data_IF_341295092191
#
_entry.id   IF_341295092191
#
_cell.length_a   1.000
_cell.length_b   1.000
_cell.length_c   1.000
_cell.angle_alpha   90.00
_cell.angle_beta   90.00
_cell.angle_gamma   90.00
#
_symmetry.space_group_name_H-M   'P 1'
#
loop_
_entity.id
_entity.type
_entity.pdbx_description
1 polymer ?
#
# COMPACT_ATOMS: atom_id res chain seq x y z
N UNK A 1 20.22 11.73 -4.65
CA UNK A 1 18.55 11.26 -4.01
C UNK A 1 18.97 10.08 -3.44
N UNK A 2 18.22 10.76 -2.30
CA UNK A 2 17.57 9.50 -1.01
C UNK A 2 17.11 8.42 -1.68
N UNK A 3 16.93 7.20 -1.30
CA UNK A 3 16.49 5.93 -2.05
C UNK A 3 14.84 5.76 -0.95
N UNK A 4 13.61 5.67 -1.36
CA UNK A 4 13.04 6.09 -0.36
C UNK A 4 11.95 4.95 -0.67
N UNK A 5 11.46 3.72 0.88
CA UNK A 5 10.73 2.96 0.85
C UNK A 5 9.59 3.09 1.24
N UNK A 6 8.42 2.70 0.76
CA UNK A 6 6.84 3.16 1.40
C UNK A 6 6.56 1.82 1.85
N UNK A 7 6.01 1.30 3.34
CA UNK A 7 5.00 0.24 3.52
C UNK A 7 3.33 0.15 3.35
N UNK A 8 2.80 -0.23 2.45
CA UNK A 8 1.16 -0.35 2.96
C UNK A 8 0.77 -1.66 4.61
N UNK A 9 0.48 -1.12 5.30
CA UNK A 9 0.02 -1.47 6.25
C UNK A 9 -1.65 -1.93 6.33
N UNK A 10 -2.06 -3.48 5.99
CA UNK A 10 -2.80 -3.57 5.40
C UNK A 10 -4.09 -4.53 6.99
N UNK A 11 -3.43 -4.78 8.15
CA UNK A 11 -3.50 -4.96 9.27
C UNK A 11 -4.56 -3.99 10.18
N UNK A 12 -6.06 -4.11 10.62
CA UNK A 12 -6.84 -3.59 11.52
C UNK A 12 -6.13 -3.30 12.60
N UNK A 13 -5.07 -3.84 13.19
CA UNK A 13 -4.70 -3.73 14.54
C UNK A 13 -2.78 -2.85 14.00
N UNK A 14 -3.49 -1.55 14.42
CA UNK A 14 -2.26 -0.52 14.22
C UNK A 14 -0.63 -0.96 14.59
N UNK A 15 -0.67 -1.79 15.77
CA UNK A 15 0.68 -2.54 16.54
C UNK A 15 0.50 -3.92 16.71
N UNK A 16 0.40 -4.71 15.73
CA UNK A 16 -0.11 -5.91 15.56
C UNK A 16 1.26 -6.66 14.61
N UNK A 17 1.38 -7.98 14.85
CA UNK A 17 2.75 -8.37 14.81
C UNK A 17 2.85 -8.03 12.91
N UNK A 18 2.34 -7.73 12.07
CA UNK A 18 3.02 -7.09 11.06
C UNK A 18 3.25 -5.92 11.10
N UNK A 19 3.00 -4.85 11.81
CA UNK A 19 3.52 -3.70 12.10
C UNK A 19 4.83 -4.16 12.83
N UNK A 20 5.01 -4.96 13.72
CA UNK A 20 6.31 -5.19 14.23
C UNK A 20 7.56 -5.74 13.27
N UNK A 21 7.31 -6.60 12.37
CA UNK A 21 8.01 -7.16 11.38
C UNK A 21 8.33 -5.67 10.53
N UNK A 22 7.48 -4.97 10.15
CA UNK A 22 7.76 -3.80 9.43
C UNK A 22 8.21 -3.12 10.31
N UNK A 23 8.91 -2.65 11.35
CA UNK A 23 9.25 -1.77 11.96
C UNK A 23 11.10 -2.61 12.40
N UNK A 24 11.05 -3.83 11.77
CA UNK A 24 12.68 -4.67 11.86
C UNK A 24 13.09 -4.22 10.49
N UNK A 25 11.92 -4.19 9.50
CA UNK A 25 12.57 -3.92 8.38
C UNK A 25 13.37 -3.16 8.01
N UNK A 26 12.26 -2.15 8.21
CA UNK A 26 12.44 -0.43 8.85
C UNK A 26 13.81 0.09 9.15
N UNK A 27 14.35 -0.69 10.20
CA UNK A 27 15.51 -0.37 10.94
C UNK A 27 16.63 -1.07 9.87
N UNK A 28 16.55 -1.95 9.69
CA UNK A 28 17.23 -2.31 8.30
C UNK A 28 17.63 -1.48 7.26
N UNK A 29 16.49 -1.12 6.96
CA UNK A 29 16.48 -0.10 5.17
C UNK A 29 17.34 1.47 5.66
N UNK A 30 16.80 1.90 7.07
CA UNK A 30 17.26 3.11 7.83
C UNK A 30 18.65 2.94 7.63
N UNK A 31 19.03 1.73 8.79
CA UNK A 31 20.91 1.69 8.68
C UNK A 31 21.40 1.42 7.16
N UNK A 32 21.12 0.72 5.84
CA UNK A 32 21.29 1.37 4.14
C UNK A 32 21.10 3.05 4.19
N UNK A 33 20.45 3.90 4.79
CA UNK A 33 20.56 5.39 4.48
C UNK A 33 19.34 5.11 3.74
N UNK A 34 18.22 4.38 3.54
CA UNK A 34 16.77 4.54 2.87
C UNK A 34 16.10 5.01 4.06
N UNK A 35 15.09 5.89 2.93
CA UNK A 35 14.20 6.63 3.80
C UNK A 35 12.94 5.78 4.01
N UNK A 36 12.27 5.18 5.12
CA UNK A 36 11.15 4.32 5.42
C UNK A 36 10.27 4.65 6.06
N UNK A 37 8.93 4.86 5.30
CA UNK A 37 7.75 5.24 5.82
C UNK A 37 6.37 4.15 5.78
N UNK A 38 5.74 3.94 6.80
CA UNK A 38 4.83 3.00 6.74
C UNK A 38 3.23 3.66 6.98
N UNK A 39 2.67 3.06 5.81
CA UNK A 39 1.19 3.85 5.91
C UNK A 39 0.03 3.05 6.27
N UNK A 40 -0.50 3.39 7.47
CA UNK A 40 -1.66 2.43 7.83
C UNK A 40 -2.98 2.90 7.25
N UNK A 41 -2.92 1.50 6.56
CA UNK A 41 -4.52 1.44 5.79
C UNK A 41 -5.20 0.48 5.92
N UNK A 42 -5.38 -0.52 7.04
CA UNK A 42 -6.33 -1.93 7.77
C UNK A 42 -7.17 -1.32 8.48
N UNK A 43 -7.08 -0.23 8.98
CA UNK A 43 -8.19 0.34 10.34
C UNK A 43 -9.10 1.01 9.63
N UNK A 44 -8.90 1.77 8.23
CA UNK A 44 -9.43 2.67 7.53
C UNK A 44 -10.69 2.59 7.04
N UNK A 45 -11.68 3.03 7.09
CA UNK A 45 -13.01 2.66 5.22
C UNK A 45 -12.67 2.85 4.49
N UNK A 46 -12.47 2.10 3.48
CA UNK A 46 -11.60 2.10 1.95
C UNK A 46 -13.21 0.89 1.90
N UNK A 47 -13.59 2.10 0.47
CA UNK A 47 -14.51 1.16 -0.53
C UNK A 47 -13.65 0.23 -1.31
N UNK A 48 -14.30 -0.20 -1.62
CA UNK A 48 -14.09 -1.39 -3.00
C UNK A 48 -13.86 -0.45 -4.40
N UNK A 49 -13.20 -1.12 -5.53
CA UNK A 49 -13.28 -0.47 -6.28
C UNK A 49 -14.34 -0.70 -7.12
N UNK A 50 -15.39 0.49 -7.92
CA UNK A 50 -16.56 0.21 -8.78
C UNK A 50 -16.42 -0.32 -9.69
N UNK A 51 -15.38 -0.41 -10.81
CA UNK A 51 -15.24 -0.38 -11.93
C UNK A 51 -15.38 0.34 -12.68
N UNK A 52 -15.58 2.23 -12.33
CA UNK A 52 -16.51 2.87 -13.24
C UNK A 52 -15.47 3.65 -13.98
N UNK A 53 -14.49 3.05 -14.62
CA UNK A 53 -13.96 3.41 -15.54
C UNK A 53 -13.30 4.94 -15.57
N UNK A 54 -13.37 6.09 -14.42
CA UNK A 54 -13.03 7.31 -14.37
C UNK A 54 -11.63 7.92 -13.82
N UNK A 55 -10.74 6.56 -13.49
CA UNK A 55 -9.65 7.12 -13.62
C UNK A 55 -8.36 6.77 -14.80
N UNK A 56 -9.45 5.97 -15.78
CA UNK A 56 -8.79 6.26 -17.10
C UNK A 56 -9.80 7.26 -18.34
N UNK A 57 -10.68 7.60 -17.85
CA UNK A 57 -11.48 8.81 -18.19
C UNK A 57 -10.71 10.09 -18.30
N UNK A 58 -10.19 10.40 -16.51
CA UNK A 58 -9.77 11.45 -16.05
C UNK A 58 -8.18 11.57 -16.53
N UNK A 59 -7.68 10.40 -16.15
CA UNK A 59 -6.06 10.02 -16.32
C UNK A 59 -5.15 11.67 -15.36
N UNK A 60 -5.93 11.58 -14.47
CA UNK A 60 -5.84 13.03 -13.13
C UNK A 60 -4.92 12.09 -12.31
N UNK A 61 -4.51 11.06 -12.19
CA UNK A 61 -3.60 10.20 -11.12
C UNK A 61 -4.11 10.17 -9.86
N UNK A 62 -5.68 10.03 -9.89
CA UNK A 62 -6.70 10.15 -8.61
C UNK A 62 -7.58 8.98 -8.83
N UNK A 63 -8.23 8.33 -7.81
CA UNK A 63 -9.80 8.27 -7.77
C UNK A 63 -10.83 8.54 -7.84
N UNK A 64 -11.72 8.62 -8.47
CA UNK A 64 -12.97 9.32 -8.09
C UNK A 64 -14.09 8.76 -7.07
N UNK A 65 -13.56 8.25 -5.92
CA UNK A 65 -13.48 8.15 -5.05
C UNK A 65 -12.62 8.75 -4.09
N UNK A 66 -13.10 10.00 -3.21
CA UNK A 66 -12.34 10.68 -2.84
C UNK A 66 -12.53 11.15 -1.39
N UNK A 67 -13.24 10.06 -0.67
CA UNK A 67 -14.13 10.41 1.24
C UNK A 67 -13.03 9.43 1.94
N UNK A 68 -11.38 8.85 1.12
CA UNK A 68 -10.78 8.30 2.11
C UNK A 68 -9.37 8.34 1.62
N UNK A 69 -8.46 8.30 1.97
CA UNK A 69 -6.72 8.90 1.84
C UNK A 69 -6.29 8.04 0.49
N UNK A 70 -6.77 7.11 -0.29
CA UNK A 70 -5.93 6.05 -1.28
C UNK A 70 -5.36 6.99 -1.63
N UNK A 71 -5.96 8.73 -2.23
CA UNK A 71 -5.09 9.81 -3.66
C UNK A 71 -4.14 10.51 -3.36
N UNK A 72 -3.99 10.14 -1.66
CA UNK A 72 -2.89 10.88 -1.21
C UNK A 72 -1.56 9.84 -0.70
N UNK A 73 -1.70 8.68 -0.30
CA UNK A 73 -1.17 7.48 -0.41
C UNK A 73 -0.50 7.42 -1.92
N UNK A 74 -1.54 7.23 -3.33
CA UNK A 74 -1.21 6.72 -4.44
C UNK A 74 0.33 7.92 -5.05
N UNK A 75 0.27 9.20 -4.79
CA UNK A 75 0.97 10.56 -5.16
C UNK A 75 2.44 9.86 -3.80
N UNK A 76 2.47 9.12 -2.81
CA UNK A 76 3.65 8.98 -2.34
C UNK A 76 4.09 7.64 -2.28
N UNK A 77 3.18 6.81 -3.02
CA UNK A 77 3.51 5.66 -4.03
C UNK A 77 4.46 5.87 -5.20
N UNK A 78 3.87 6.65 -5.89
CA UNK A 78 4.29 7.31 -7.36
C UNK A 78 5.56 7.60 -6.95
N UNK A 79 6.70 8.48 -5.97
CA UNK A 79 7.14 9.10 -5.23
C UNK A 79 8.09 7.91 -5.02
N UNK A 80 7.97 6.91 -4.67
CA UNK A 80 8.87 5.73 -3.54
C UNK A 80 9.55 5.24 -5.00
N UNK A 81 10.24 4.64 -4.50
CA UNK A 81 11.64 3.73 -5.00
C UNK A 81 11.43 2.22 -5.05
N UNK A 82 10.72 1.80 -3.71
CA UNK A 82 10.31 0.72 -3.36
C UNK A 82 9.19 1.05 -2.51
N UNK A 83 8.07 -0.33 -2.56
CA UNK A 83 6.65 -0.41 -2.50
C UNK A 83 6.89 -2.01 -1.53
N UNK A 84 6.18 -1.99 -0.13
CA UNK A 84 6.46 -3.04 0.61
C UNK A 84 4.85 -3.51 0.97
N UNK A 85 4.19 -4.50 1.06
CA UNK A 85 2.56 -4.63 1.00
C UNK A 85 2.77 -5.15 2.77
N UNK A 86 2.22 -4.71 3.78
CA UNK A 86 2.39 -5.95 4.82
C UNK A 86 0.71 -6.13 4.95
N UNK A 87 0.41 -7.43 5.51
CA UNK A 87 -1.05 -7.93 6.14
C UNK A 87 -0.84 -9.18 6.73
N UNK A 88 -1.78 -8.89 7.79
CA UNK A 88 -2.16 -10.54 8.16
C UNK A 88 -2.66 -11.64 7.29
N UNK A 89 -3.15 -12.37 7.51
CA UNK A 89 -3.43 -13.69 7.13
C UNK A 89 -5.00 -13.67 7.56
N UNK A 90 -6.17 -13.53 6.73
CA UNK A 90 -7.19 -13.87 7.32
C UNK A 90 -7.71 -14.53 6.01
N UNK A 91 -8.59 -15.98 6.69
CA UNK A 91 -8.90 -16.75 5.62
C UNK A 91 -8.28 -17.09 4.40
N UNK A 92 -6.70 -17.03 4.58
CA UNK A 92 -5.80 -17.27 3.36
C UNK A 92 -5.65 -16.58 2.13
N UNK A 93 -5.93 -15.26 3.08
CA UNK A 93 -6.13 -14.07 2.07
C UNK A 93 -5.31 -12.86 2.94
N UNK A 94 -5.45 -11.98 1.61
CA UNK A 94 -4.98 -10.51 3.00
C UNK A 94 -6.32 -10.05 3.27
N UNK A 95 -5.50 -8.66 4.24
CA UNK A 95 -7.20 -8.47 4.96
C UNK A 95 -8.04 -7.77 4.10
N UNK A 96 -8.98 -7.73 3.94
CA UNK A 96 -10.06 -7.10 3.47
C UNK A 96 -10.06 -5.52 2.74
N UNK A 97 -9.77 -4.55 3.92
CA UNK A 97 -9.35 -3.27 3.64
C UNK A 97 -8.61 -3.11 3.05
N UNK A 98 -7.24 -4.03 2.69
CA UNK A 98 -5.97 -3.85 2.25
C UNK A 98 -6.53 -4.13 0.65
N UNK A 99 -7.44 -5.62 0.51
CA UNK A 99 -7.52 -5.37 -0.74
C UNK A 99 -8.53 -4.48 -1.66
N UNK A 100 -9.59 -4.31 -0.75
CA UNK A 100 -10.30 -2.65 -1.48
C UNK A 100 -9.07 -1.98 -1.70
N UNK A 101 -7.97 -1.53 -0.80
CA UNK A 101 -6.87 -0.07 -1.03
C UNK A 101 -6.36 -0.65 -2.53
N UNK A 102 -5.75 -1.70 -2.70
CA UNK A 102 -5.04 -2.37 -3.69
C UNK A 102 -5.89 -2.37 -4.97
N UNK A 103 -7.35 -2.84 -4.84
CA UNK A 103 -7.89 -2.86 -6.39
C UNK A 103 -7.90 -1.14 -6.87
N UNK A 104 -8.16 -0.23 -6.07
CA UNK A 104 -8.17 0.95 -6.69
C UNK A 104 -6.86 1.39 -6.74
N UNK A 105 -6.11 1.18 -5.94
CA UNK A 105 -4.32 1.38 -6.23
C UNK A 105 -3.75 1.24 -7.86
N UNK A 106 -4.37 0.02 -7.67
CA UNK A 106 -3.83 -0.73 -9.16
C UNK A 106 -4.14 -0.27 -10.30
N UNK A 107 -5.72 0.15 -10.44
CA UNK A 107 -6.72 0.45 -11.52
C UNK A 107 -5.86 2.04 -11.44
N UNK A 108 -6.00 2.98 -10.43
CA UNK A 108 -5.00 4.58 -10.86
C UNK A 108 -3.83 4.11 -11.76
N UNK A 109 -3.14 3.36 -10.99
CA UNK A 109 -1.62 3.20 -11.55
C UNK A 109 -1.73 2.71 -13.19
N UNK A 110 -2.27 1.68 -13.53
CA UNK A 110 -2.83 1.09 -14.32
C UNK A 110 -2.79 2.16 -15.41
N UNK A 111 -4.24 3.02 -15.18
CA UNK A 111 -4.72 3.76 -16.06
C UNK A 111 -3.85 5.25 -16.51
N UNK A 112 -2.82 5.52 -15.50
CA UNK A 112 -1.76 6.92 -15.36
C UNK A 112 -0.17 6.23 -15.53
N UNK A 113 -0.07 5.64 -16.96
CA UNK A 113 1.36 5.35 -16.92
C UNK A 113 1.82 4.48 -16.31
N UNK A 114 1.24 3.23 -15.40
CA UNK A 114 1.18 2.47 -14.92
C UNK A 114 2.98 2.25 -13.72
N UNK A 115 2.49 3.39 -12.86
CA UNK A 115 3.63 4.10 -11.98
C UNK A 115 4.08 3.19 -11.30
N UNK A 116 3.68 1.99 -10.89
CA UNK A 116 4.15 0.86 -9.66
C UNK A 116 5.64 -0.21 -10.70
N UNK A 117 5.49 0.02 -12.62
CA UNK A 117 6.24 -0.49 -13.18
C UNK A 117 8.03 0.04 -12.69
N UNK A 118 8.81 -1.24 -12.67
CA UNK A 118 10.29 -1.13 -12.00
C UNK A 118 10.33 -0.96 -10.78
N UNK A 119 9.73 -0.27 -9.96
CA UNK A 119 9.52 0.03 -8.37
C UNK A 119 9.98 -1.86 -7.44
N UNK A 120 11.15 -1.88 -6.93
CA UNK A 120 11.02 -2.83 -6.19
C UNK A 120 9.91 -3.37 -5.27
N UNK A 121 9.78 -4.31 -4.94
CA UNK A 121 8.64 -4.76 -4.25
C UNK A 121 8.48 -6.10 -3.38
N UNK A 122 8.01 -5.54 -2.28
CA UNK A 122 8.22 -6.87 -0.96
C UNK A 122 7.02 -6.83 0.11
N UNK A 123 6.72 -8.19 0.42
CA UNK A 123 5.75 -8.32 1.31
C UNK A 123 5.69 -9.21 2.30
N UNK A 124 5.63 -8.56 3.53
CA UNK A 124 5.67 -8.89 4.90
C UNK A 124 3.74 -9.53 5.43
N UNK A 125 4.47 -10.72 5.55
CA UNK A 125 2.62 -11.35 5.89
C UNK A 125 2.86 -11.78 7.38
N UNK A 126 1.83 -11.82 8.00
CA UNK A 126 1.36 -12.29 9.45
C UNK A 126 0.59 -13.37 9.57
N UNK A 127 1.06 -14.88 9.69
CA UNK A 127 0.12 -15.26 9.77
C UNK A 127 -0.01 -15.79 11.40
N UNK A 128 -1.02 -16.58 11.95
CA UNK A 128 -1.03 -17.08 12.81
C UNK A 128 -0.95 -18.50 13.08
N UNK A 129 -0.26 -19.15 13.58
CA UNK A 129 0.25 -20.70 13.69
C UNK A 129 -1.12 -21.44 13.69
N UNK A 130 -1.85 -22.10 12.41
CA UNK A 130 -3.13 -22.65 13.22
C UNK A 130 -2.48 -24.02 13.78
#
# INVERSE_FOLDING_TARGET
MTMKVIAIHGSPRKEGNSYYALTQVGRSLQAEGVEFEIIQTGNKFIQGCKACGKCKENRDGKCAITDDMLSDTLQKMKEADGIILASPVYYSGIAGTMKCFLDRAFSVSAANGKWFRHKVGASVVAVRRT
#
